data_IF_924748112630
#
_entry.id   IF_924748112630
#
_cell.length_a   1.000
_cell.length_b   1.000
_cell.length_c   1.000
_cell.angle_alpha   90.00
_cell.angle_beta   90.00
_cell.angle_gamma   90.00
#
_symmetry.space_group_name_H-M   'P 1'
#
loop_
_entity.id
_entity.type
_entity.pdbx_description
1 polymer ?
#
# COMPACT_ATOMS: atom_id res chain seq x y z
N UNK A 1 16.32 -21.39 -4.77
CA UNK A 1 16.60 -19.84 -5.90
C UNK A 1 14.89 -19.80 -5.07
N UNK A 2 15.24 -18.81 -3.64
CA UNK A 2 14.19 -18.20 -3.31
C UNK A 2 13.17 -16.96 -4.06
N UNK A 3 11.56 -17.52 -4.44
CA UNK A 3 10.62 -16.60 -5.03
C UNK A 3 10.68 -15.08 -4.41
N UNK A 4 9.77 -14.58 -5.10
CA UNK A 4 9.77 -13.36 -4.99
C UNK A 4 9.42 -12.87 -3.67
N UNK A 5 9.75 -11.64 -2.76
CA UNK A 5 9.33 -11.59 -1.62
C UNK A 5 7.82 -10.75 -1.47
N UNK A 6 8.14 -9.86 -1.75
CA UNK A 6 6.80 -8.38 -2.58
C UNK A 6 5.84 -8.90 -3.40
N UNK A 7 4.85 -8.84 -3.49
CA UNK A 7 3.85 -8.62 -4.92
C UNK A 7 3.30 -7.53 -4.44
N UNK A 8 2.59 -7.07 -5.42
CA UNK A 8 1.87 -6.05 -5.83
C UNK A 8 0.64 -5.99 -7.01
N UNK A 9 -0.25 -6.01 -6.15
CA UNK A 9 -1.76 -5.92 -7.28
C UNK A 9 -2.86 -5.30 -7.15
N UNK A 10 -2.79 -4.31 -8.66
CA UNK A 10 -3.53 -3.06 -9.18
C UNK A 10 -5.05 -4.07 -9.24
N UNK A 11 -5.94 -3.25 -9.39
CA UNK A 11 -7.10 -3.73 -9.45
C UNK A 11 -8.16 -4.60 -10.45
N UNK A 12 -7.74 -3.89 -11.67
CA UNK A 12 -7.74 -4.24 -13.47
C UNK A 12 -6.78 -5.96 -13.54
N UNK A 13 -6.46 -6.28 -12.25
CA UNK A 13 -5.48 -7.47 -12.56
C UNK A 13 -3.95 -7.83 -13.06
N UNK A 14 -3.59 -6.57 -13.08
CA UNK A 14 -2.09 -6.40 -12.91
C UNK A 14 -1.14 -6.70 -12.14
N UNK A 15 0.21 -7.26 -11.85
CA UNK A 15 0.78 -8.27 -10.72
C UNK A 15 1.89 -7.72 -11.07
N UNK A 16 2.30 -7.34 -9.87
CA UNK A 16 4.28 -6.96 -10.11
C UNK A 16 5.17 -7.64 -9.07
N UNK A 17 6.25 -8.69 -9.33
CA UNK A 17 6.80 -8.61 -8.04
C UNK A 17 8.30 -8.50 -8.19
N UNK A 18 8.60 -8.02 -6.62
CA UNK A 18 9.07 -7.25 -6.57
C UNK A 18 9.31 -6.05 -6.70
N UNK A 19 8.40 -4.58 -6.64
CA UNK A 19 8.45 -3.69 -7.46
C UNK A 19 9.18 -3.00 -6.81
N UNK A 20 9.58 -1.85 -7.80
CA UNK A 20 10.64 -1.24 -6.95
C UNK A 20 9.64 0.54 -6.60
N UNK A 21 10.30 1.42 -5.38
CA UNK A 21 9.33 2.62 -5.65
C UNK A 21 9.14 3.22 -6.58
N UNK A 22 9.38 3.52 -7.65
CA UNK A 22 8.97 3.85 -8.76
C UNK A 22 7.91 3.27 -9.46
N UNK A 23 8.20 1.75 -9.62
CA UNK A 23 6.52 0.93 -10.00
C UNK A 23 5.66 1.14 -8.87
N UNK A 24 5.81 1.45 -7.86
CA UNK A 24 4.62 1.53 -6.76
C UNK A 24 3.97 2.77 -6.82
N UNK A 25 4.77 3.78 -7.33
CA UNK A 25 4.72 5.07 -7.13
C UNK A 25 3.42 5.47 -8.82
N UNK A 26 4.07 4.89 -9.75
CA UNK A 26 3.48 4.88 -11.20
C UNK A 26 2.21 4.11 -11.02
N UNK A 27 2.09 2.72 -10.16
CA UNK A 27 0.84 2.19 -10.36
C UNK A 27 -0.08 2.69 -9.05
N UNK A 28 0.02 3.39 -8.29
CA UNK A 28 -0.71 5.02 -7.02
C UNK A 28 -1.08 5.94 -8.35
N UNK A 29 -0.07 6.34 -9.28
CA UNK A 29 -0.41 7.60 -9.74
C UNK A 29 -1.60 7.67 -11.32
N UNK A 30 -1.63 6.00 -11.50
CA UNK A 30 -2.94 5.45 -12.10
C UNK A 30 -4.40 4.59 -11.90
N UNK A 31 -4.39 5.11 -9.98
CA UNK A 31 -5.60 4.44 -10.00
C UNK A 31 -6.33 5.61 -9.80
N UNK A 32 -7.64 5.76 -9.88
CA UNK A 32 -8.82 6.42 -10.91
C UNK A 32 -10.40 5.30 -10.24
N UNK A 33 -11.10 6.25 -10.81
CA UNK A 33 -12.61 5.79 -9.88
C UNK A 33 -13.39 4.17 -10.60
N UNK A 34 -12.68 3.73 -11.48
CA UNK A 34 -12.62 2.97 -12.54
C UNK A 34 -12.03 1.27 -11.68
N UNK A 35 -10.58 1.60 -11.45
CA UNK A 35 -9.41 1.14 -10.90
C UNK A 35 -9.07 1.14 -9.28
N UNK A 36 -9.85 1.21 -8.51
CA UNK A 36 -9.39 2.13 -7.12
C UNK A 36 -8.16 1.61 -6.44
N UNK A 37 -7.60 0.53 -6.33
CA UNK A 37 -6.92 -0.09 -5.56
C UNK A 37 -5.21 -0.66 -5.59
N UNK A 38 -4.46 -0.51 -4.66
CA UNK A 38 -3.21 -1.46 -4.84
C UNK A 38 -3.24 -2.14 -3.73
N UNK A 39 -2.57 -3.25 -4.11
CA UNK A 39 -2.65 -3.85 -2.57
C UNK A 39 -0.97 -4.65 -2.81
N UNK A 40 0.04 -4.62 -1.53
CA UNK A 40 1.21 -4.85 -1.92
C UNK A 40 1.28 -5.89 -0.61
N UNK A 41 1.90 -6.79 -0.91
CA UNK A 41 1.58 -7.98 0.09
C UNK A 41 2.95 -8.47 0.19
N UNK A 42 3.48 -9.04 1.38
CA UNK A 42 4.36 -9.91 2.26
C UNK A 42 4.34 -10.64 1.48
N UNK A 43 5.21 -11.06 0.74
CA UNK A 43 5.22 -13.25 0.59
C UNK A 43 5.67 -13.59 1.57
N UNK A 44 7.09 -13.22 2.64
CA UNK A 44 8.23 -13.91 3.20
C UNK A 44 7.68 -13.93 4.69
N UNK A 45 6.59 -13.31 4.78
CA UNK A 45 5.78 -13.63 6.28
C UNK A 45 4.94 -14.26 6.22
N UNK A 46 4.47 -14.91 7.63
CA UNK A 46 3.66 -15.77 8.24
C UNK A 46 2.54 -15.30 9.16
N UNK A 47 1.80 -15.51 9.20
CA UNK A 47 0.88 -16.34 8.36
C UNK A 47 0.22 -15.49 6.74
N UNK A 48 0.83 -16.30 5.95
CA UNK A 48 0.07 -16.35 4.25
C UNK A 48 -1.04 -14.94 4.16
N UNK A 49 -0.79 -14.29 3.24
CA UNK A 49 -2.31 -13.19 3.33
C UNK A 49 -2.41 -12.36 4.36
N UNK A 50 -1.80 -12.77 5.59
CA UNK A 50 -2.30 -11.90 6.76
C UNK A 50 -1.23 -10.55 6.69
N UNK A 51 -0.38 -10.21 5.77
CA UNK A 51 0.63 -9.33 5.91
C UNK A 51 0.66 -8.41 4.45
N UNK A 52 -0.24 -7.45 4.63
CA UNK A 52 -0.43 -6.68 3.34
C UNK A 52 -0.21 -5.08 3.69
N UNK A 53 -0.71 -4.71 2.68
CA UNK A 53 -0.59 -2.34 2.79
C UNK A 53 -1.61 -2.80 1.75
N UNK A 54 -2.84 -1.78 1.56
CA UNK A 54 -3.80 -1.72 0.65
C UNK A 54 -3.87 0.11 0.63
N UNK A 55 -3.90 0.60 -0.42
CA UNK A 55 -4.02 2.00 -1.00
C UNK A 55 -5.93 1.69 -1.66
N UNK A 56 -6.73 2.18 -1.43
CA UNK A 56 -7.82 2.44 -1.95
C UNK A 56 -8.55 4.14 -2.28
N UNK A 57 -8.76 4.48 -3.41
CA UNK A 57 -8.93 5.70 -4.19
C UNK A 57 -10.61 6.06 -3.52
N UNK A 58 -10.25 7.34 -2.74
CA UNK A 58 -12.15 7.60 -2.32
C UNK A 58 -13.07 7.87 -3.91
N UNK A 59 -14.05 8.59 -3.67
CA UNK A 59 -14.93 9.17 -4.30
C UNK A 59 -14.32 10.57 -4.47
N UNK A 60 -13.73 11.54 -3.47
CA UNK A 60 -13.11 12.48 -3.34
C UNK A 60 -11.72 12.57 -4.05
N UNK A 61 -11.02 11.77 -4.22
CA UNK A 61 -10.02 11.65 -4.60
C UNK A 61 -9.09 11.39 -3.76
N UNK A 62 -9.11 11.24 -2.08
CA UNK A 62 -8.35 11.33 -1.23
C UNK A 62 -8.14 9.59 -1.41
N UNK A 63 -7.20 9.20 -0.27
CA UNK A 63 -6.63 7.80 -0.09
C UNK A 63 -7.12 7.57 1.05
N UNK A 64 -7.82 5.81 1.09
CA UNK A 64 -7.29 5.18 2.71
C UNK A 64 -6.19 4.09 2.59
N UNK A 65 -5.73 4.44 3.41
CA UNK A 65 -4.66 3.46 4.07
C UNK A 65 -4.68 2.18 4.56
N UNK A 66 -4.68 1.44 4.44
CA UNK A 66 -4.42 0.06 4.96
C UNK A 66 -3.89 -1.00 5.41
N UNK A 67 -3.31 -1.21 6.62
CA UNK A 67 -2.61 -2.22 6.71
C UNK A 67 -2.92 -3.56 7.65
N UNK A 68 -2.49 -4.77 7.22
CA UNK A 68 -2.27 -5.87 8.45
C UNK A 68 -0.96 -6.47 8.97
N UNK A 69 -0.94 -6.87 9.91
CA UNK A 69 0.74 -7.46 10.27
C UNK A 69 0.12 -8.77 11.35
N UNK A 70 -0.19 -10.06 10.26
CA UNK A 70 -0.48 -11.19 10.58
C UNK A 70 -1.89 -11.28 11.16
N UNK A 71 -2.58 -10.69 11.66
CA UNK A 71 -4.16 -10.92 11.68
C UNK A 71 -5.53 -9.73 11.58
N UNK A 72 -6.30 -10.18 11.66
CA UNK A 72 -7.29 -9.27 11.75
C UNK A 72 -7.35 -8.25 13.47
N UNK A 73 -6.77 -8.73 14.31
CA UNK A 73 -6.91 -8.45 15.41
C UNK A 73 -5.75 -7.44 15.51
N UNK A 74 -4.47 -6.99 14.35
CA UNK A 74 -3.71 -6.03 14.14
C UNK A 74 -3.92 -5.55 12.35
N UNK A 75 -5.09 -4.69 11.81
CA UNK A 75 -5.75 -4.25 10.90
C UNK A 75 -5.79 -2.72 11.57
N UNK A 76 -5.11 -2.26 10.64
CA UNK A 76 -4.66 -0.27 10.99
C UNK A 76 -5.45 0.58 9.38
N UNK A 77 -6.03 1.73 9.65
CA UNK A 77 -6.14 2.92 8.64
C UNK A 77 -5.67 4.00 8.84
N UNK A 78 -5.42 4.88 7.84
CA UNK A 78 -5.08 5.87 7.69
C UNK A 78 -5.28 6.41 6.50
N UNK A 79 -6.00 7.74 6.65
CA UNK A 79 -7.03 9.07 5.72
C UNK A 79 -5.66 9.64 5.42
N UNK A 80 -5.75 9.74 3.68
CA UNK A 80 -4.68 10.25 3.21
C UNK A 80 -5.48 11.73 2.55
N UNK A 81 -5.19 12.95 2.78
CA UNK A 81 -6.42 14.10 2.06
C UNK A 81 -5.81 13.78 0.56
N UNK A 82 -6.56 14.18 -0.39
CA UNK A 82 -5.80 14.61 -1.86
C UNK A 82 -4.76 15.61 -1.82
N UNK A 83 -3.74 15.33 -2.23
CA UNK A 83 -2.27 16.01 -2.33
C UNK A 83 -2.08 16.84 -3.03
N UNK A 84 -1.67 18.45 -3.18
CA UNK A 84 -1.39 19.39 -4.31
C UNK A 84 -0.94 18.52 -5.54
N UNK A 85 -0.76 18.74 -6.72
CA UNK A 85 -0.41 17.60 -8.06
C UNK A 85 0.74 17.92 -7.94
N UNK A 86 1.73 18.77 -7.40
CA UNK A 86 3.46 18.93 -7.60
C UNK A 86 4.06 17.69 -6.52
N UNK A 87 2.43 17.31 -5.54
CA UNK A 87 3.32 16.24 -4.32
C UNK A 87 2.86 14.66 -4.87
N UNK A 88 1.44 15.03 -5.57
CA UNK A 88 0.93 13.70 -5.45
C UNK A 88 1.30 12.55 -5.02
N UNK A 89 1.18 10.85 -5.58
CA UNK A 89 1.14 10.28 -4.52
C UNK A 89 3.09 9.56 -4.29
N UNK A 90 3.43 10.74 -4.10
CA UNK A 90 4.84 10.43 -3.43
C UNK A 90 4.66 10.04 -2.17
N UNK A 91 4.48 10.41 -1.15
CA UNK A 91 4.27 10.22 0.03
C UNK A 91 3.91 8.76 0.65
N UNK A 92 2.52 8.57 -0.18
CA UNK A 92 1.94 7.12 0.04
C UNK A 92 3.25 6.02 -0.55
N UNK A 93 3.59 6.22 -1.74
CA UNK A 93 4.92 5.30 -2.29
C UNK A 93 5.98 5.28 -1.45
N UNK A 94 6.37 6.50 -0.52
CA UNK A 94 7.38 5.92 0.28
C UNK A 94 7.44 5.51 1.28
N UNK A 95 5.56 4.82 1.64
CA UNK A 95 5.54 4.61 2.72
C UNK A 95 5.14 3.05 2.71
N UNK A 96 4.40 2.54 1.53
CA UNK A 96 4.75 1.30 0.66
C UNK A 96 6.01 1.04 0.47
N UNK A 97 6.68 1.69 0.02
CA UNK A 97 7.99 1.26 -0.16
C UNK A 97 8.58 0.94 0.86
N UNK A 98 9.27 1.67 1.96
CA UNK A 98 9.52 1.78 3.23
C UNK A 98 9.22 0.39 3.86
N UNK A 99 7.56 0.23 3.85
CA UNK A 99 6.95 -1.22 4.49
C UNK A 99 7.57 -2.44 3.64
N UNK A 100 7.30 -2.87 1.99
CA UNK A 100 8.43 -3.36 1.52
C UNK A 100 9.19 -3.84 1.85
N UNK A 101 10.10 -2.85 1.93
CA UNK A 101 11.42 -2.88 2.67
C UNK A 101 11.96 -3.55 3.81
N UNK A 102 11.02 -3.85 4.39
CA UNK A 102 11.18 -3.85 6.27
C UNK A 102 11.53 -3.01 6.76
N UNK A 103 11.79 -1.50 6.81
CA UNK A 103 12.20 -0.16 7.11
C UNK A 103 10.44 -0.05 8.06
N UNK A 104 11.00 0.75 9.51
CA UNK A 104 10.28 1.05 10.59
C UNK A 104 9.79 2.46 9.96
N UNK A 105 10.17 3.42 9.42
CA UNK A 105 9.76 4.97 9.15
C UNK A 105 7.88 4.78 8.80
N UNK A 106 7.48 4.29 8.19
CA UNK A 106 5.76 3.99 7.52
C UNK A 106 4.95 3.96 9.01
N UNK A 107 5.74 3.63 9.89
CA UNK A 107 4.84 3.67 11.04
C UNK A 107 4.41 4.89 11.62
N UNK A 108 5.10 5.83 11.66
CA UNK A 108 5.51 7.45 11.87
C UNK A 108 4.76 8.38 10.80
N UNK A 109 4.58 8.13 9.55
CA UNK A 109 5.03 8.73 8.41
C UNK A 109 2.79 8.77 8.27
N UNK A 110 1.81 7.97 8.70
CA UNK A 110 0.56 8.15 8.56
C UNK A 110 0.22 7.68 9.43
N UNK A 111 -1.15 9.32 9.88
CA UNK A 111 -1.95 8.97 11.25
C UNK A 111 -2.70 7.38 11.64
N UNK A 112 -1.85 6.57 11.66
CA UNK A 112 -2.76 4.89 11.72
C UNK A 112 -3.84 4.71 13.15
N UNK A 113 -4.74 3.94 12.28
CA UNK A 113 -5.79 3.86 13.56
C UNK A 113 -6.10 2.52 13.69
N UNK A 114 -6.92 2.02 15.08
CA UNK A 114 -7.12 0.20 14.59
C UNK A 114 -8.15 0.44 13.86
N UNK A 115 -8.68 -0.52 13.11
CA UNK A 115 -9.79 -0.55 12.34
C UNK A 115 -10.89 -1.62 13.09
N UNK A 116 -12.13 -0.59 13.23
CA UNK A 116 -12.81 -1.34 13.98
C UNK A 116 -13.49 -2.65 13.83
#
# INVERSE_FOLDING_TARGET
>A
MAGPVVRAREAGGQVWDDPSETTLHDALADLNLTWRFLIVERLDLEPAGQHYMQVFLNDDLSYQVEYREGGEDKHFQAHVPRQPVVIGVEPIAKVLADWASGGPGWREALPWEAWP
#
